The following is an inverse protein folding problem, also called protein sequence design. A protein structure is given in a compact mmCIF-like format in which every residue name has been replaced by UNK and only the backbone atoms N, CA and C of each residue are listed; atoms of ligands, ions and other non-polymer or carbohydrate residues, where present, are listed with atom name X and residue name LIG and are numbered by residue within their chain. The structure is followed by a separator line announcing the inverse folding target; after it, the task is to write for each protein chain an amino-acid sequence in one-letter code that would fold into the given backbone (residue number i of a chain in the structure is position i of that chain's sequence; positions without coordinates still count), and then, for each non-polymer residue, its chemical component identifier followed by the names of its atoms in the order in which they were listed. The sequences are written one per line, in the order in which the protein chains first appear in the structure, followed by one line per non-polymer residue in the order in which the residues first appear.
data_IF_685038142017
#
_entry.id   IF_685038142017
#
_cell.length_a   1.000
_cell.length_b   1.000
_cell.length_c   1.000
_cell.angle_alpha   90.00
_cell.angle_beta   90.00
_cell.angle_gamma   90.00
#
_symmetry.space_group_name_H-M   'P 1'
#
loop_
_entity.id
_entity.type
_entity.pdbx_description
1 polymer ?
#
# COMPACT_ATOMS: atom_id res chain seq x y z
N UNK A 1 9.84 -17.49 22.76
CA UNK A 1 10.13 -17.48 21.63
C UNK A 1 8.90 -18.54 21.08
N UNK A 2 8.35 -17.92 20.14
CA UNK A 2 7.21 -18.24 19.43
C UNK A 2 7.59 -19.27 18.58
N UNK A 3 6.11 -20.00 17.71
CA UNK A 3 7.13 -20.74 16.40
C UNK A 3 7.20 -19.69 15.42
N UNK A 4 6.36 -19.05 15.32
CA UNK A 4 6.79 -18.00 14.35
C UNK A 4 8.05 -17.13 14.03
N UNK A 5 8.46 -17.04 15.79
CA UNK A 5 9.71 -16.32 15.99
C UNK A 5 11.07 -17.71 15.40
N UNK A 6 10.67 -18.55 15.71
CA UNK A 6 11.23 -20.00 15.48
C UNK A 6 11.84 -20.32 13.96
N UNK A 7 10.81 -20.02 13.29
CA UNK A 7 10.38 -20.25 12.31
C UNK A 7 11.54 -18.79 11.33
N UNK A 8 11.25 -18.24 12.19
CA UNK A 8 11.92 -16.69 11.24
C UNK A 8 13.73 -17.16 11.23
N UNK A 9 14.09 -17.23 12.37
CA UNK A 9 15.29 -17.44 13.14
C UNK A 9 15.77 -18.49 11.71
N UNK A 10 15.10 -19.53 11.92
CA UNK A 10 15.47 -20.39 10.88
C UNK A 10 15.60 -20.35 9.37
N UNK A 11 14.84 -19.38 8.88
CA UNK A 11 14.80 -18.89 7.42
C UNK A 11 15.71 -17.73 7.42
N UNK A 12 16.20 -16.91 8.30
CA UNK A 12 17.21 -16.43 8.68
C UNK A 12 18.69 -16.69 8.54
N UNK A 13 18.86 -17.64 9.52
CA UNK A 13 20.54 -18.60 9.54
C UNK A 13 20.73 -19.42 7.94
N UNK A 14 18.96 -19.93 7.07
CA UNK A 14 19.43 -20.45 6.16
C UNK A 14 19.73 -19.87 4.89
N UNK A 15 19.04 -18.49 4.93
CA UNK A 15 19.81 -17.36 4.26
C UNK A 15 20.98 -16.67 4.33
N UNK A 16 21.58 -16.68 5.52
CA UNK A 16 23.08 -16.06 6.23
C UNK A 16 23.88 -17.56 5.30
N UNK A 17 23.59 -18.71 5.94
CA UNK A 17 24.49 -19.45 5.01
C UNK A 17 24.80 -19.31 3.67
N UNK A 18 23.38 -19.67 3.00
CA UNK A 18 23.29 -19.11 1.75
C UNK A 18 24.63 -18.67 1.15
N UNK A 19 24.51 -17.36 1.81
CA UNK A 19 25.07 -15.68 0.99
C UNK A 19 26.57 -16.27 1.35
N UNK A 20 27.59 -17.33 2.20
CA UNK A 20 28.58 -17.47 1.89
C UNK A 20 29.54 -15.91 2.48
N UNK A 21 29.58 -15.79 3.02
CA UNK A 21 30.46 -14.34 3.02
C UNK A 21 30.45 -13.52 1.66
N UNK A 22 29.59 -13.45 1.06
CA UNK A 22 29.50 -12.30 -0.10
C UNK A 22 29.13 -10.72 0.62
N UNK A 23 29.96 -9.44 0.19
CA UNK A 23 29.48 -8.37 0.90
C UNK A 23 28.17 -7.97 0.16
N UNK A 24 27.30 -7.71 1.47
CA UNK A 24 25.71 -7.33 1.43
C UNK A 24 25.84 -6.09 0.09
N UNK A 25 26.91 -4.96 0.36
CA UNK A 25 26.41 -3.84 -0.53
C UNK A 25 26.34 -4.55 -1.44
N UNK A 26 27.01 -5.49 -2.61
CA UNK A 26 26.98 -5.83 -3.18
C UNK A 26 25.56 -6.54 -3.93
N UNK A 27 25.17 -7.54 -3.19
CA UNK A 27 24.18 -8.56 -3.14
C UNK A 27 22.94 -7.31 -3.14
N UNK A 28 22.82 -6.11 -2.32
CA UNK A 28 21.69 -5.04 -2.32
C UNK A 28 21.96 -4.20 -3.83
N UNK A 29 23.14 -3.39 -4.27
CA UNK A 29 22.92 -3.17 -5.67
C UNK A 29 22.38 -3.81 -6.96
N UNK A 30 22.94 -5.04 -6.69
CA UNK A 30 22.61 -6.58 -7.70
C UNK A 30 20.94 -6.66 -7.43
N UNK A 31 20.40 -6.71 -6.32
CA UNK A 31 18.85 -7.05 -5.91
C UNK A 31 18.07 -5.96 -6.30
N UNK A 32 18.34 -4.69 -6.22
CA UNK A 32 18.02 -3.79 -6.52
C UNK A 32 16.91 -3.71 -5.11
N UNK A 33 17.52 -4.63 -3.98
CA UNK A 33 16.61 -4.54 -2.56
C UNK A 33 17.65 -3.25 -1.61
N UNK A 34 17.22 -2.64 -0.97
CA UNK A 34 17.60 -1.79 0.01
C UNK A 34 18.39 -2.75 1.26
N UNK A 35 19.93 -2.20 1.35
CA UNK A 35 20.25 -2.67 2.54
C UNK A 35 19.75 -3.12 3.72
N UNK A 36 19.02 -1.84 4.59
CA UNK A 36 18.61 -1.87 5.42
C UNK A 36 17.37 -3.28 5.32
N UNK A 37 16.81 -3.36 3.86
CA UNK A 37 15.27 -4.81 4.28
C UNK A 37 16.44 -6.04 4.92
N UNK A 38 17.41 -5.93 3.53
CA UNK A 38 18.64 -7.25 3.77
C UNK A 38 19.09 -7.61 5.32
N UNK A 39 19.11 -6.65 5.92
CA UNK A 39 19.65 -6.45 7.92
C UNK A 39 18.21 -7.02 7.89
N UNK A 40 17.47 -7.03 7.64
CA UNK A 40 15.76 -7.05 8.32
C UNK A 40 15.77 -8.56 8.33
N UNK A 41 16.20 -9.08 7.20
CA UNK A 41 15.82 -10.29 6.93
C UNK A 41 17.12 -11.50 7.57
N UNK A 42 18.17 -10.61 7.82
CA UNK A 42 19.16 -11.99 7.96
C UNK A 42 19.08 -11.81 9.45
N UNK A 43 18.36 -10.58 10.03
CA UNK A 43 18.85 -10.82 11.62
C UNK A 43 17.32 -11.81 12.22
N UNK A 44 16.89 -11.86 10.86
CA UNK A 44 15.44 -12.62 11.29
C UNK A 44 14.16 -11.34 12.15
N UNK A 45 13.94 -10.22 11.74
CA UNK A 45 13.82 -9.68 11.89
C UNK A 45 12.19 -9.12 11.22
N UNK A 46 12.22 -9.70 10.17
CA UNK A 46 11.41 -10.02 9.24
C UNK A 46 11.49 -10.79 8.47
N UNK A 47 10.43 -11.19 7.63
CA UNK A 47 10.50 -11.86 6.18
C UNK A 47 9.76 -11.57 5.04
N UNK A 48 10.58 -11.40 4.04
CA UNK A 48 10.36 -10.89 2.67
C UNK A 48 9.76 -11.63 1.96
N UNK A 49 8.76 -10.73 1.20
CA UNK A 49 7.52 -11.40 0.36
C UNK A 49 8.18 -12.18 -0.97
N UNK A 50 7.27 -12.99 -1.76
CA UNK A 50 7.53 -13.70 -2.93
C UNK A 50 8.40 -12.87 -3.46
N UNK A 51 8.36 -11.79 -4.34
CA UNK A 51 8.96 -11.10 -5.14
C UNK A 51 10.24 -10.84 -5.06
N UNK A 52 10.58 -10.57 -3.37
CA UNK A 52 11.78 -9.72 -3.06
C UNK A 52 12.64 -11.14 -2.66
N UNK A 53 12.02 -12.37 -2.38
CA UNK A 53 12.74 -13.53 -1.77
C UNK A 53 13.32 -13.88 -3.46
N UNK A 54 12.49 -13.82 -4.37
CA UNK A 54 13.17 -14.35 -5.97
C UNK A 54 14.04 -13.32 -6.44
N UNK A 55 14.22 -12.22 -6.20
CA UNK A 55 15.16 -11.49 -6.50
C UNK A 55 16.08 -11.39 -6.00
N UNK A 56 16.21 -11.87 -4.54
CA UNK A 56 17.54 -12.19 -3.63
C UNK A 56 17.94 -13.53 -3.82
N UNK A 57 17.39 -14.47 -3.95
CA UNK A 57 17.80 -15.68 -4.38
C UNK A 57 18.45 -16.05 -6.39
N UNK A 58 17.77 -15.10 -6.92
CA UNK A 58 18.40 -14.84 -8.62
C UNK A 58 19.92 -14.19 -8.36
N UNK A 59 20.73 -13.94 -7.53
CA UNK A 59 21.77 -12.89 -7.13
C UNK A 59 22.65 -13.60 -6.76
N UNK A 60 21.84 -14.62 -5.58
CA UNK A 60 22.68 -15.57 -4.54
C UNK A 60 23.53 -16.74 -5.59
N UNK A 61 23.49 -17.06 -6.51
CA UNK A 61 24.19 -18.31 -7.19
C UNK A 61 23.96 -19.23 -6.42
N UNK A 62 22.52 -19.84 -6.11
CA UNK A 62 22.26 -21.07 -5.59
C UNK A 62 22.19 -21.90 -6.12
N UNK A 63 22.49 -23.09 -5.66
CA UNK A 63 21.65 -24.45 -6.35
C UNK A 63 20.47 -24.39 -6.40
N UNK A 64 19.76 -25.40 -7.00
CA UNK A 64 18.15 -25.70 -7.51
C UNK A 64 17.64 -25.61 -5.97
N UNK A 65 18.21 -26.97 -5.04
CA UNK A 65 17.99 -27.17 -3.70
C UNK A 65 18.09 -26.45 -2.32
N UNK A 66 19.06 -25.43 -2.90
CA UNK A 66 19.37 -24.39 -1.61
C UNK A 66 18.32 -23.31 -1.89
N UNK A 67 17.57 -23.00 -3.21
CA UNK A 67 16.61 -21.71 -3.55
C UNK A 67 15.63 -22.93 -3.22
N UNK A 68 15.30 -24.24 -2.92
CA UNK A 68 14.15 -24.73 -3.16
C UNK A 68 13.54 -24.57 -1.27
N UNK A 69 14.86 -24.88 -0.30
CA UNK A 69 14.69 -25.10 0.71
C UNK A 69 14.41 -23.87 1.98
N UNK A 70 14.90 -23.04 1.03
CA UNK A 70 15.26 -21.10 1.44
C UNK A 70 13.65 -20.89 1.48
N UNK A 71 12.83 -20.92 0.09
CA UNK A 71 11.58 -20.24 -0.38
C UNK A 71 10.61 -21.63 0.73
N UNK A 72 10.83 -22.89 0.75
CA UNK A 72 10.02 -24.34 1.70
C UNK A 72 10.05 -23.03 3.65
N UNK A 73 11.26 -22.87 3.89
CA UNK A 73 11.21 -22.28 5.11
C UNK A 73 10.82 -20.58 5.18
N UNK A 74 10.59 -19.72 4.19
CA UNK A 74 9.74 -18.81 3.93
C UNK A 74 8.39 -19.23 4.05
N UNK A 75 7.91 -20.03 3.45
CA UNK A 75 6.44 -20.39 3.33
C UNK A 75 5.78 -21.08 4.79
N UNK A 76 6.59 -22.10 5.60
CA UNK A 76 6.51 -22.40 6.87
C UNK A 76 6.22 -21.49 7.80
N UNK A 77 7.58 -20.29 7.96
CA UNK A 77 7.16 -18.63 8.48
C UNK A 77 6.05 -18.32 8.33
N UNK A 78 5.57 -18.26 6.81
CA UNK A 78 4.76 -16.65 6.87
C UNK A 78 3.14 -17.73 6.90
N UNK A 79 3.31 -19.02 6.92
CA UNK A 79 2.11 -19.77 8.04
C UNK A 79 1.98 -19.85 9.33
N UNK A 80 2.79 -20.13 9.94
CA UNK A 80 2.81 -19.71 11.68
C UNK A 80 2.43 -18.49 11.83
N UNK A 81 2.85 -17.29 10.74
CA UNK A 81 2.45 -15.83 11.29
C UNK A 81 1.02 -16.10 11.31
N UNK A 82 0.37 -16.92 10.56
CA UNK A 82 -1.40 -16.75 10.31
C UNK A 82 -2.03 -17.32 11.60
N UNK A 83 -0.86 -18.60 11.81
CA UNK A 83 -1.52 -18.97 13.15
C UNK A 83 -1.33 -18.77 14.50
N UNK A 84 -0.77 -17.24 14.83
CA UNK A 84 -0.28 -16.93 15.65
C UNK A 84 -1.32 -16.24 16.59
N UNK A 85 -1.91 -16.78 17.38
CA UNK A 85 -3.39 -15.66 18.01
C UNK A 85 -2.89 -14.39 18.44
N UNK A 86 -2.15 -13.92 18.82
CA UNK A 86 -1.81 -12.78 19.58
C UNK A 86 -1.43 -11.70 18.17
N UNK A 87 -1.44 -11.99 17.28
CA UNK A 87 -0.46 -10.99 15.82
C UNK A 87 -2.54 -10.83 15.29
N UNK A 88 -3.54 -11.75 15.31
CA UNK A 88 -4.70 -11.85 14.84
C UNK A 88 -5.65 -11.11 15.27
N UNK A 89 -5.09 -10.80 17.03
CA UNK A 89 -6.04 -9.75 17.51
C UNK A 89 -6.06 -8.15 17.69
N UNK A 90 -4.91 -8.18 17.19
CA UNK A 90 -4.05 -6.56 16.51
C UNK A 90 -4.90 -6.26 14.93
N UNK A 91 -4.96 -7.56 14.19
CA UNK A 91 -5.62 -7.76 12.59
C UNK A 91 -7.40 -7.78 13.13
N UNK A 92 -7.80 -8.90 14.20
CA UNK A 92 -9.22 -8.71 14.37
C UNK A 92 -9.86 -7.28 14.77
N UNK A 93 -9.19 -6.49 15.63
CA UNK A 93 -10.21 -4.93 15.40
C UNK A 93 -9.67 -4.23 14.03
N UNK A 94 -9.43 -4.81 13.14
CA UNK A 94 -9.03 -4.03 11.86
C UNK A 94 -10.07 -4.91 10.54
N UNK A 95 -10.31 -6.38 10.96
CA UNK A 95 -11.11 -7.26 9.51
C UNK A 95 -12.50 -7.80 10.52
N UNK A 96 -12.89 -7.42 11.37
CA UNK A 96 -13.71 -8.08 11.75
C UNK A 96 -15.32 -6.78 11.08
N UNK A 97 -15.17 -6.07 10.56
CA UNK A 97 -16.36 -4.99 9.97
C UNK A 97 -16.88 -5.49 8.76
N UNK A 98 -15.85 -6.13 7.77
CA UNK A 98 -16.46 -6.56 6.23
C UNK A 98 -16.13 -7.58 6.16
N UNK A 99 -17.14 -8.49 6.03
CA UNK A 99 -17.54 -9.44 5.55
C UNK A 99 -18.18 -9.49 4.30
N UNK A 100 -17.66 -9.41 3.04
CA UNK A 100 -18.71 -9.30 1.72
C UNK A 100 -18.12 -10.04 0.70
N UNK A 101 -18.90 -10.98 1.02
CA UNK A 101 -18.99 -12.22 -0.24
C UNK A 101 -18.38 -12.46 -1.66
N UNK A 102 -17.18 -12.65 -1.71
CA UNK A 102 -16.17 -12.75 -2.99
C UNK A 102 -15.46 -14.47 -3.26
N UNK A 103 -16.34 -15.31 -3.89
CA UNK A 103 -15.57 -16.14 -4.73
C UNK A 103 -16.73 -16.90 -4.99
N UNK A 104 -16.84 -17.65 -6.40
CA UNK A 104 -15.67 -18.80 -6.54
C UNK A 104 -14.81 -19.04 -7.64
N UNK A 105 -13.75 -19.82 -7.46
CA UNK A 105 -12.89 -20.18 -8.19
C UNK A 105 -12.49 -20.38 -9.71
N UNK A 106 -11.49 -20.43 -9.79
CA UNK A 106 -10.85 -20.44 -11.37
C UNK A 106 -11.39 -21.70 -12.14
N UNK A 107 -11.94 -21.44 -13.38
CA UNK A 107 -11.88 -22.66 -14.16
C UNK A 107 -11.06 -23.89 -14.12
N UNK A 108 -11.70 -24.93 -13.81
CA UNK A 108 -10.68 -26.14 -13.63
C UNK A 108 -10.37 -27.18 -14.88
N UNK A 109 -10.20 -26.37 -16.43
CA UNK A 109 -10.23 -26.80 -17.62
C UNK A 109 -8.68 -26.62 -18.19
N UNK A 110 -7.90 -25.63 -17.63
CA UNK A 110 -7.05 -24.98 -18.07
C UNK A 110 -5.74 -26.10 -17.95
N UNK A 111 -5.63 -26.99 -18.22
CA UNK A 111 -4.51 -28.27 -18.27
C UNK A 111 -4.25 -28.36 -19.96
N UNK A 112 -3.43 -27.08 -20.53
CA UNK A 112 -2.69 -27.16 -21.38
C UNK A 112 -1.49 -26.05 -21.47
N UNK A 113 -0.50 -25.88 -22.04
CA UNK A 113 0.91 -25.07 -22.56
C UNK A 113 1.22 -23.91 -21.13
N UNK A 114 2.27 -24.49 -21.39
CA UNK A 114 3.37 -23.38 -20.40
C UNK A 114 2.92 -22.09 -20.89
N UNK A 115 2.65 -21.29 -20.20
CA UNK A 115 1.99 -19.77 -20.16
C UNK A 115 2.50 -19.08 -19.14
N UNK A 116 3.22 -17.62 -19.16
CA UNK A 116 3.95 -17.11 -18.70
C UNK A 116 3.15 -16.18 -17.82
N UNK A 117 2.71 -16.39 -16.44
CA UNK A 117 1.72 -16.05 -15.88
C UNK A 117 2.52 -14.66 -15.14
N UNK A 118 4.07 -14.55 -15.31
CA UNK A 118 4.15 -12.94 -15.08
C UNK A 118 4.02 -12.04 -15.99
N UNK A 119 3.24 -12.23 -16.97
CA UNK A 119 3.12 -10.97 -18.24
C UNK A 119 1.85 -10.61 -17.68
N UNK A 120 1.99 -9.17 -17.49
CA UNK A 120 1.10 -8.24 -17.19
C UNK A 120 0.18 -8.18 -16.14
N UNK A 121 0.61 -7.40 -15.22
CA UNK A 121 0.11 -6.18 -14.60
C UNK A 121 0.34 -5.22 -15.78
N UNK A 122 -0.87 -4.70 -16.46
CA UNK A 122 -0.58 -4.27 -17.33
C UNK A 122 0.02 -3.03 -17.20
N UNK A 123 1.20 -3.05 -18.32
CA UNK A 123 1.68 -1.45 -18.29
C UNK A 123 0.57 -0.40 -18.77
N UNK A 124 0.35 -0.10 -17.66
CA UNK A 124 -0.90 1.15 -17.67
C UNK A 124 -0.33 2.01 -18.03
N UNK A 125 -0.29 2.57 -19.33
CA UNK A 125 0.30 3.61 -20.00
C UNK A 125 0.19 4.60 -19.05
N UNK A 126 1.24 5.52 -19.07
CA UNK A 126 1.75 6.89 -18.08
C UNK A 126 0.38 8.05 -18.56
N UNK A 127 -1.08 7.26 -18.50
CA UNK A 127 -2.18 7.91 -18.40
C UNK A 127 -1.97 8.57 -16.89
N UNK A 128 -2.89 9.69 -16.78
CA UNK A 128 -3.35 10.40 -15.74
C UNK A 128 -3.87 10.26 -14.78
N UNK A 129 -4.37 10.20 -13.53
CA UNK A 129 -5.58 9.71 -12.74
C UNK A 129 -6.79 9.58 -13.85
N UNK A 130 -7.29 7.73 -13.64
CA UNK A 130 -8.33 7.63 -14.55
C UNK A 130 -9.46 8.39 -13.62
N UNK A 131 -10.53 8.68 -14.48
CA UNK A 131 -11.54 10.05 -14.06
C UNK A 131 -12.52 8.98 -12.66
N UNK A 132 -13.02 9.85 -12.56
CA UNK A 132 -13.63 8.67 -11.61
C UNK A 132 -15.33 8.30 -11.80
N UNK A 133 -14.99 6.79 -11.78
CA UNK A 133 -16.55 6.47 -11.86
C UNK A 133 -17.84 7.16 -10.65
N UNK A 134 -18.99 7.19 -11.71
CA UNK A 134 -19.75 7.48 -10.87
C UNK A 134 -20.60 6.54 -10.52
N UNK A 135 -20.98 6.17 -8.83
CA UNK A 135 -21.85 5.06 -8.48
C UNK A 135 -23.60 5.47 -9.56
N UNK A 136 -24.42 4.65 -9.47
CA UNK A 136 -25.39 4.51 -10.05
C UNK A 136 -26.21 5.29 -9.07
N UNK A 137 -27.30 5.82 -9.67
CA UNK A 137 -28.02 7.25 -9.19
C UNK A 137 -28.94 6.39 -8.17
N UNK A 138 -28.83 7.41 -6.89
CA UNK A 138 -29.17 6.68 -5.59
C UNK A 138 -28.38 5.41 -5.07
N UNK A 139 -27.59 5.27 -5.23
CA UNK A 139 -26.28 4.81 -4.97
C UNK A 139 -24.84 5.35 -4.14
N UNK A 140 -25.23 6.90 -4.10
CA UNK A 140 -23.59 7.29 -3.83
C UNK A 140 -23.10 7.40 -2.54
N UNK A 141 -21.97 6.41 -2.73
CA UNK A 141 -21.38 5.93 -1.62
C UNK A 141 -20.07 6.96 -1.41
N UNK A 142 -20.48 7.87 -2.12
CA UNK A 142 -19.31 8.60 -1.98
C UNK A 142 -19.03 10.10 -0.78
N UNK A 143 -18.03 10.31 -0.22
CA UNK A 143 -17.78 10.85 0.99
C UNK A 143 -18.46 12.19 0.84
N UNK A 144 -18.97 13.32 1.52
CA UNK A 144 -19.42 14.85 1.58
C UNK A 144 -18.55 15.22 2.61
N UNK A 145 -17.54 16.24 2.09
CA UNK A 145 -16.66 16.69 3.15
C UNK A 145 -17.70 17.76 4.02
N UNK A 146 -18.68 18.42 3.38
CA UNK A 146 -19.74 19.16 3.89
C UNK A 146 -19.86 19.13 5.29
N UNK A 147 -19.86 17.26 5.30
CA UNK A 147 -20.74 16.98 7.03
C UNK A 147 -19.50 16.72 7.77
N UNK A 148 -18.43 17.22 7.43
CA UNK A 148 -17.06 16.85 8.40
C UNK A 148 -17.50 18.60 9.77
N UNK A 149 -17.52 18.11 11.18
CA UNK A 149 -17.94 19.33 11.83
C UNK A 149 -16.20 19.67 12.56
N UNK A 150 -15.45 18.79 12.66
CA UNK A 150 -13.87 18.76 12.99
C UNK A 150 -13.00 18.41 11.66
N UNK A 151 -11.78 18.72 12.25
CA UNK A 151 -10.88 18.64 11.09
C UNK A 151 -10.33 17.34 11.34
N UNK A 152 -10.40 16.80 12.43
CA UNK A 152 -10.15 14.84 12.18
C UNK A 152 -11.03 14.16 11.61
N UNK A 153 -12.62 14.88 11.41
CA UNK A 153 -13.64 14.12 10.54
C UNK A 153 -13.08 14.07 9.42
N UNK A 154 -12.81 15.72 8.83
CA UNK A 154 -12.71 16.07 7.69
C UNK A 154 -11.43 15.11 7.21
N UNK A 155 -10.31 14.88 7.94
CA UNK A 155 -9.47 14.08 7.26
C UNK A 155 -9.92 12.54 7.50
N UNK A 156 -10.68 11.95 8.09
CA UNK A 156 -11.50 10.78 8.24
C UNK A 156 -12.27 10.72 6.37
N UNK A 157 -12.86 11.79 6.56
CA UNK A 157 -13.74 12.09 5.07
C UNK A 157 -12.61 11.78 3.88
N UNK A 158 -11.31 12.44 4.14
CA UNK A 158 -10.69 12.82 3.02
C UNK A 158 -10.06 11.56 2.79
N UNK A 159 -10.04 10.73 3.48
CA UNK A 159 -9.27 8.88 3.50
C UNK A 159 -10.71 8.28 3.09
N UNK A 160 -11.93 8.23 3.42
CA UNK A 160 -13.02 7.50 2.82
C UNK A 160 -12.88 7.57 1.37
N UNK A 161 -12.86 8.78 0.67
CA UNK A 161 -12.87 9.29 -0.79
C UNK A 161 -11.73 9.32 -1.40
N UNK A 162 -10.89 9.30 -1.43
CA UNK A 162 -9.50 8.26 -1.81
C UNK A 162 -10.04 6.97 -1.49
N UNK A 163 -10.08 5.85 -0.41
CA UNK A 163 -10.50 4.90 -0.54
C UNK A 163 -11.70 4.29 -1.62
N UNK A 164 -12.61 5.15 -1.59
CA UNK A 164 -13.93 5.29 -2.82
C UNK A 164 -13.50 5.08 -3.87
N UNK A 165 -12.65 5.98 -4.25
CA UNK A 165 -11.86 6.22 -5.37
C UNK A 165 -10.81 5.64 -5.85
N UNK A 166 -10.71 4.27 -5.49
CA UNK A 166 -10.28 2.87 -5.71
C UNK A 166 -8.51 3.01 -5.15
N UNK A 167 -8.30 3.57 -4.02
CA UNK A 167 -7.48 3.24 -2.97
C UNK A 167 -5.81 3.47 -3.36
N UNK A 168 -5.34 4.54 -4.46
CA UNK A 168 -4.45 4.05 -5.01
C UNK A 168 -3.06 4.22 -4.18
N UNK A 169 -2.38 3.56 -4.17
CA UNK A 169 -0.87 3.76 -3.49
C UNK A 169 -0.57 5.32 -3.32
N UNK A 170 0.00 5.77 -2.13
CA UNK A 170 0.90 7.27 -2.21
C UNK A 170 2.28 7.61 -3.16
N UNK A 171 2.64 6.51 -3.45
CA UNK A 171 4.02 6.86 -5.03
C UNK A 171 3.01 7.00 -6.31
N UNK A 172 1.83 6.39 -6.75
CA UNK A 172 0.92 6.61 -7.47
C UNK A 172 0.38 8.24 -7.72
N UNK A 173 -0.13 8.02 -6.67
CA UNK A 173 -0.52 9.86 -6.16
C UNK A 173 0.27 11.20 -6.70
N UNK A 174 1.82 10.39 -6.15
CA UNK A 174 2.99 11.48 -5.95
C UNK A 174 3.65 11.60 -7.85
N UNK A 175 3.38 10.11 -8.13
CA UNK A 175 3.44 10.55 -10.16
C UNK A 175 2.33 11.58 -10.41
N UNK A 176 1.31 11.61 -10.27
CA UNK A 176 0.37 12.09 -10.86
C UNK A 176 0.55 13.56 -9.81
N UNK A 177 0.76 13.77 -9.35
CA UNK A 177 0.93 15.18 -8.42
C UNK A 177 2.06 15.92 -9.56
N UNK A 178 2.70 15.60 -10.50
CA UNK A 178 3.86 16.03 -10.69
C UNK A 178 3.07 16.72 -11.90
N UNK A 179 2.27 16.14 -12.59
CA UNK A 179 1.28 16.26 -14.01
C UNK A 179 -0.05 17.34 -13.19
N UNK A 180 -0.64 17.34 -11.98
CA UNK A 180 -0.93 18.17 -10.97
C UNK A 180 -1.07 19.75 -11.26
N UNK A 181 -1.68 20.66 -11.68
CA UNK A 181 -1.61 22.29 -11.94
C UNK A 181 -1.82 22.70 -10.32
N UNK A 182 -1.41 21.91 -8.97
CA UNK A 182 -1.15 22.58 -7.98
C UNK A 182 -0.13 22.09 -7.45
N UNK A 183 0.94 21.30 -8.29
CA UNK A 183 2.92 20.75 -8.11
C UNK A 183 2.53 19.65 -7.66
N UNK A 184 4.14 18.81 -7.60
CA UNK A 184 4.53 18.19 -6.88
C UNK A 184 4.26 17.74 -5.62
N UNK A 185 3.43 16.83 -4.79
CA UNK A 185 3.52 16.30 -3.50
C UNK A 185 4.19 15.29 -3.01
N UNK A 186 5.10 14.49 -2.32
CA UNK A 186 6.23 13.55 -1.77
C UNK A 186 4.94 12.57 -1.79
N UNK A 187 5.71 11.33 -1.91
CA UNK A 187 4.43 9.84 -1.45
C UNK A 187 4.26 9.95 -0.16
N UNK A 188 5.67 10.68 0.79
CA UNK A 188 5.84 10.35 2.09
C UNK A 188 4.87 11.35 2.74
N UNK A 189 4.24 12.47 2.13
CA UNK A 189 3.66 13.63 2.38
C UNK A 189 2.12 12.77 2.40
N UNK A 190 1.77 12.23 1.50
CA UNK A 190 0.73 11.88 0.79
C UNK A 190 0.34 10.41 1.92
N UNK A 191 1.61 9.73 2.23
CA UNK A 191 1.52 9.00 3.14
C UNK A 191 1.02 9.25 4.67
N UNK A 192 1.35 10.25 5.18
CA UNK A 192 1.17 10.87 6.36
C UNK A 192 0.22 11.53 6.60
N UNK A 193 -0.90 11.72 5.60
CA UNK A 193 -1.74 12.50 5.32
C UNK A 193 -2.53 11.47 5.41
N UNK A 194 -2.61 10.36 4.77
CA UNK A 194 -4.07 9.49 4.44
C UNK A 194 -3.81 8.03 5.36
N UNK A 195 -2.46 8.09 5.88
CA UNK A 195 -2.45 6.99 7.13
C UNK A 195 -3.53 7.66 8.10
N UNK A 196 -3.45 6.58 9.34
CA UNK A 196 -4.42 6.94 10.95
C UNK A 196 -2.97 6.94 11.59
N UNK A 197 -2.27 8.13 11.30
CA UNK A 197 -1.01 8.56 12.53
C UNK A 197 -1.42 10.04 12.88
N UNK A 198 -2.40 10.14 13.70
CA UNK A 198 -2.67 11.94 14.34
C UNK A 198 -0.82 12.79 14.44
N UNK A 199 0.26 11.56 14.98
CA UNK A 199 1.28 12.67 15.73
C UNK A 199 2.48 13.11 14.63
N UNK A 200 2.65 12.12 13.31
CA UNK A 200 3.55 12.02 11.81
C UNK A 200 2.84 12.83 11.07
N UNK A 201 1.45 13.64 11.06
CA UNK A 201 1.32 13.79 10.39
C UNK A 201 1.35 15.39 10.20
N UNK A 202 1.74 16.16 8.77
CA UNK A 202 2.05 17.09 8.31
C UNK A 202 0.59 18.73 8.71
N UNK A 203 1.36 19.67 8.32
CA UNK A 203 0.27 20.61 8.26
C UNK A 203 -0.49 20.36 7.60
N UNK A 204 -1.88 20.03 7.56
CA UNK A 204 -3.03 20.08 6.43
C UNK A 204 -3.00 21.18 5.68
N UNK A 205 -2.70 21.46 4.40
CA UNK A 205 -2.64 22.80 3.55
C UNK A 205 -3.95 22.55 2.39
N UNK A 206 -4.44 23.48 2.00
CA UNK A 206 -5.20 23.45 1.08
C UNK A 206 -4.26 23.02 -0.42
N UNK A 207 -3.91 22.94 -0.74
CA UNK A 207 -2.73 22.63 -1.78
C UNK A 207 -2.68 21.13 -1.81
N UNK A 208 -2.04 20.23 -0.43
CA UNK A 208 -2.49 19.21 -0.40
C UNK A 208 -3.80 18.16 -0.68
N UNK A 209 -5.12 18.99 -0.12
CA UNK A 209 -6.44 18.38 -0.62
C UNK A 209 -6.62 18.47 -1.82
N UNK A 210 -6.43 20.11 -2.22
CA UNK A 210 -6.56 19.98 -3.96
C UNK A 210 -6.17 18.86 -4.95
N UNK A 211 -4.52 18.95 -4.25
CA UNK A 211 -3.70 17.38 -5.10
C UNK A 211 -4.36 16.23 -4.71
N UNK A 212 -4.83 15.63 -3.64
CA UNK A 212 -5.01 14.49 -3.53
C UNK A 212 -6.81 13.92 -4.34
N UNK A 213 -7.44 15.55 -4.51
CA UNK A 213 -9.13 15.09 -5.04
C UNK A 213 -8.67 15.03 -6.68
N UNK A 214 -7.70 16.22 -7.42
CA UNK A 214 -7.55 15.59 -8.79
C UNK A 214 -6.55 14.79 -8.92
N UNK A 215 -5.94 14.14 -8.26
CA UNK A 215 -5.14 12.76 -8.41
C UNK A 215 -5.93 11.39 -8.20
N UNK A 216 -7.40 11.73 -7.38
CA UNK A 216 -8.00 10.62 -7.35
C UNK A 216 -9.20 10.91 -8.71
N UNK A 217 -9.11 11.50 -9.50
CA UNK A 217 -9.81 11.62 -10.77
C UNK A 217 -10.95 12.75 -10.27
N UNK A 218 -11.16 13.64 -9.23
CA UNK A 218 -11.92 14.72 -9.19
C UNK A 218 -12.12 15.76 -10.28
N UNK A 219 -13.13 15.75 -10.40
CA UNK A 219 -13.37 17.00 -11.03
C UNK A 219 -13.31 18.29 -10.25
N UNK A 220 -13.80 19.91 -10.92
CA UNK A 220 -13.95 21.17 -10.48
C UNK A 220 -15.01 21.40 -9.45
N UNK A 221 -15.86 20.45 -9.61
CA UNK A 221 -17.12 20.73 -8.43
C UNK A 221 -16.36 20.05 -7.23
N UNK A 222 -16.05 18.67 -7.32
CA UNK A 222 -15.09 18.34 -6.57
C UNK A 222 -14.33 19.08 -5.37
N UNK A 223 -13.25 19.49 -6.07
CA UNK A 223 -12.37 20.41 -5.43
C UNK A 223 -13.34 21.77 -5.12
N UNK A 224 -13.73 22.13 -5.72
CA UNK A 224 -14.75 23.44 -4.79
C UNK A 224 -15.12 22.80 -3.15
N UNK A 225 -15.92 21.79 -3.60
CA UNK A 225 -16.57 21.12 -2.27
C UNK A 225 -15.54 21.42 -1.36
N UNK A 226 -14.81 20.51 -1.64
CA UNK A 226 -13.27 20.22 -0.39
C UNK A 226 -12.64 21.28 0.09
N UNK A 227 -12.40 22.27 -0.99
CA UNK A 227 -11.94 23.60 -0.76
C UNK A 227 -12.49 24.04 0.21
N UNK A 228 -14.01 24.36 0.09
CA UNK A 228 -14.82 24.90 0.92
C UNK A 228 -14.99 24.24 2.32
N UNK A 229 -14.73 22.92 2.36
CA UNK A 229 -14.85 21.92 3.88
C UNK A 229 -13.56 22.82 4.67
N UNK A 230 -12.56 22.39 4.26
CA UNK A 230 -11.43 22.69 4.40
C UNK A 230 -11.44 24.34 4.74
N UNK A 231 -11.76 25.59 4.01
CA UNK A 231 -11.71 26.63 4.54
C UNK A 231 -12.49 27.01 5.62
N UNK A 232 -13.92 26.69 5.77
CA UNK A 232 -14.65 26.34 7.01
C UNK A 232 -14.23 25.81 8.26
N UNK A 233 -12.94 24.70 8.17
CA UNK A 233 -12.53 23.95 9.48
C UNK A 233 -11.16 24.69 9.72
N UNK A 234 -10.44 25.25 8.91
CA UNK A 234 -9.07 25.67 9.46
C UNK A 234 -8.59 26.94 9.25
N UNK A 235 -9.89 27.97 8.53
CA UNK A 235 -9.83 29.00 8.44
C UNK A 235 -10.70 29.92 9.45
N UNK A 236 -11.82 29.07 9.92
CA UNK A 236 -12.88 29.30 10.76
C UNK A 236 -13.90 30.02 9.31
N UNK A 237 -14.05 30.42 8.62
CA UNK A 237 -15.01 30.60 7.54
C UNK A 237 -16.61 30.01 8.00
N UNK A 238 -17.63 31.29 8.32
CA UNK A 238 -18.98 30.50 8.42
C UNK A 238 -19.43 30.16 7.14
N UNK A 239 -20.04 28.89 6.54
CA UNK A 239 -21.02 28.47 5.72
C UNK A 239 -21.55 29.43 5.15
N UNK A 240 -21.45 30.18 3.77
CA UNK A 240 -22.22 30.94 3.44
C UNK A 240 -22.44 32.84 2.68
N UNK A 241 -20.79 32.43 3.31
CA UNK A 241 -19.61 33.71 3.01
C UNK A 241 -19.37 33.95 1.70
N UNK A 242 -19.91 33.29 0.60
CA UNK A 242 -19.69 33.36 -0.94
C UNK A 242 -20.61 33.10 -1.52
N UNK A 243 -20.67 34.35 -1.91
CA UNK A 243 -21.76 34.92 -3.60
C UNK A 243 -21.00 34.93 -4.15
#
# INVERSE_FOLDING_TARGET
MTAYDKAKAEFALALGAAIGGRQWTEVAKTSGIPRESLYRYMSGSSIPNGDTLWRLLSVLDLSPDQRSEIRKLRTAAVAERSTTPHQQQERAGFYTRWNIDWSPEPPKDAVGSGRDWTAQQPQEKDTGPPPLLRDAAGQEGKPDPSQATTREEFLASLRDFWQWAGGYSPRRLSEWSRKSPQGKVSHTTLNALLAERPRQRPPVTMRYVQTIIICCGGDEVEVRAWTTAWRRLYLNFPPGSID
#
